data_IF_112170992974
#
_entry.id   IF_112170992974
#
_cell.length_a   1.000
_cell.length_b   1.000
_cell.length_c   1.000
_cell.angle_alpha   90.00
_cell.angle_beta   90.00
_cell.angle_gamma   90.00
#
_symmetry.space_group_name_H-M   'P 1'
#
loop_
_entity.id
_entity.type
_entity.pdbx_description
1 polymer ?
#
# COMPACT_ATOMS: atom_id res chain seq x y z
N UNK A 1 -1.95 -16.31 4.42
CA UNK A 1 -2.06 -16.71 2.83
C UNK A 1 -0.92 -16.14 2.59
N UNK A 2 -0.29 -16.21 1.25
CA UNK A 2 1.10 -16.21 0.86
C UNK A 2 0.64 -14.81 0.00
N UNK A 3 2.15 -14.42 -0.76
CA UNK A 3 2.30 -13.57 -1.84
C UNK A 3 1.49 -13.63 -3.00
N UNK A 4 1.28 -15.37 -3.91
CA UNK A 4 0.48 -15.83 -4.70
C UNK A 4 -0.90 -14.91 -4.23
N UNK A 5 -1.45 -15.32 -3.38
CA UNK A 5 -3.00 -15.12 -2.98
C UNK A 5 -3.08 -14.25 -2.44
N UNK A 6 -2.37 -13.05 -2.18
CA UNK A 6 -2.55 -11.77 -2.50
C UNK A 6 -2.65 -10.72 -3.55
N UNK A 7 -1.33 -11.30 -4.39
CA UNK A 7 -2.01 -11.23 -5.63
C UNK A 7 -2.86 -11.43 -6.54
N UNK A 8 -3.25 -12.59 -6.25
CA UNK A 8 -4.58 -12.98 -6.95
C UNK A 8 -5.94 -12.26 -5.91
N UNK A 9 -6.05 -11.73 -4.94
CA UNK A 9 -6.96 -11.04 -4.33
C UNK A 9 -6.81 -9.54 -4.87
N UNK A 10 -5.84 -9.21 -5.14
CA UNK A 10 -5.93 -7.67 -5.36
C UNK A 10 -6.29 -7.72 -6.82
N UNK A 11 -5.74 -8.57 -7.93
CA UNK A 11 -6.00 -8.86 -8.91
C UNK A 11 -7.64 -8.67 -9.24
N UNK A 12 -8.67 -9.42 -8.35
CA UNK A 12 -9.98 -9.51 -8.43
C UNK A 12 -10.02 -8.14 -8.21
N UNK A 13 -10.19 -8.27 -7.04
CA UNK A 13 -10.56 -6.73 -6.72
C UNK A 13 -10.42 -5.69 -6.98
N UNK A 14 -9.54 -5.05 -8.24
CA UNK A 14 -9.45 -4.06 -8.99
C UNK A 14 -9.76 -4.69 -10.17
N UNK A 15 -10.34 -5.70 -10.52
CA UNK A 15 -11.40 -5.96 -11.98
C UNK A 15 -12.46 -5.61 -11.90
N UNK A 16 -13.37 -6.08 -9.87
CA UNK A 16 -14.51 -5.51 -9.13
C UNK A 16 -15.04 -4.50 -9.52
N UNK A 17 -13.55 -3.29 -9.24
CA UNK A 17 -13.59 -2.08 -9.14
C UNK A 17 -14.63 -1.62 -10.88
N UNK A 18 -14.40 -1.72 -11.49
CA UNK A 18 -14.45 -1.02 -12.74
C UNK A 18 -13.88 0.35 -12.75
N UNK A 19 -14.88 1.18 -13.60
CA UNK A 19 -13.97 2.58 -14.22
C UNK A 19 -14.71 3.83 -13.38
N UNK A 20 -16.16 3.67 -12.23
CA UNK A 20 -16.41 4.58 -11.83
C UNK A 20 -17.06 3.39 -10.44
N UNK A 21 -17.09 4.87 -9.51
CA UNK A 21 -17.76 4.24 -8.08
C UNK A 21 -18.56 5.44 -7.67
N UNK A 22 -19.89 4.81 -7.72
CA UNK A 22 -20.97 6.06 -6.94
C UNK A 22 -20.25 5.93 -5.38
N UNK A 23 -20.61 6.89 -5.06
CA UNK A 23 -20.22 7.80 -3.34
C UNK A 23 -21.27 8.03 -3.03
N UNK A 24 -22.23 7.58 -2.14
CA UNK A 24 -23.18 8.33 -1.46
C UNK A 24 -22.13 9.42 -0.06
N UNK A 25 -22.84 10.66 -0.05
CA UNK A 25 -22.45 11.62 0.76
C UNK A 25 -23.22 11.87 1.84
N UNK A 26 -22.16 11.61 3.41
CA UNK A 26 -23.46 11.76 4.45
C UNK A 26 -22.86 13.39 4.50
N UNK A 27 -23.92 14.01 5.98
CA UNK A 27 -23.64 15.34 5.99
C UNK A 27 -22.01 16.33 6.28
N UNK A 28 -21.05 15.64 7.10
CA UNK A 28 -19.94 15.33 7.32
C UNK A 28 -18.91 16.19 5.90
N UNK A 29 -19.15 14.42 5.01
CA UNK A 29 -18.26 14.33 3.94
C UNK A 29 -19.23 15.91 2.56
N UNK A 30 -20.15 16.01 3.12
CA UNK A 30 -20.45 16.97 2.14
C UNK A 30 -19.96 18.38 2.61
N UNK A 31 -19.83 18.98 4.16
CA UNK A 31 -19.44 19.66 4.31
C UNK A 31 -17.91 20.11 4.23
N UNK A 32 -17.49 18.97 4.76
CA UNK A 32 -15.80 19.02 4.16
C UNK A 32 -15.39 18.83 2.38
N UNK A 33 -16.03 18.12 1.89
CA UNK A 33 -15.93 18.24 0.28
C UNK A 33 -16.14 20.13 -0.12
N UNK A 34 -17.42 20.35 0.33
CA UNK A 34 -17.24 22.14 0.11
C UNK A 34 -16.56 22.94 0.67
N UNK A 35 -15.89 23.02 1.51
CA UNK A 35 -15.17 23.24 2.07
C UNK A 35 -13.53 23.68 0.95
N UNK A 36 -13.25 22.13 0.85
CA UNK A 36 -12.22 21.63 0.01
C UNK A 36 -12.26 22.12 -1.59
N UNK A 37 -13.45 22.32 -1.58
CA UNK A 37 -13.76 22.91 -3.42
C UNK A 37 -13.22 23.86 -3.04
N UNK A 38 -13.76 25.13 -2.17
CA UNK A 38 -13.59 26.38 -2.10
C UNK A 38 -12.10 26.86 -1.96
N UNK A 39 -11.31 25.98 -1.25
CA UNK A 39 -10.26 26.16 -0.77
C UNK A 39 -9.53 26.03 -1.84
N UNK A 40 -9.42 24.92 -2.92
CA UNK A 40 -8.28 24.18 -3.86
C UNK A 40 -8.89 24.67 -4.74
N UNK A 41 -10.31 25.31 -5.16
CA UNK A 41 -10.96 25.09 -6.38
C UNK A 41 -10.44 24.43 -7.59
N UNK A 42 -11.00 23.51 -7.57
CA UNK A 42 -10.81 22.02 -8.71
C UNK A 42 -12.15 22.01 -9.59
N UNK A 43 -11.70 21.52 -10.88
CA UNK A 43 -12.83 21.49 -12.03
C UNK A 43 -13.94 21.24 -11.67
N UNK A 44 -13.75 19.48 -10.91
CA UNK A 44 -14.78 18.91 -10.59
C UNK A 44 -14.26 18.26 -9.13
N UNK A 45 -15.09 18.01 -8.10
CA UNK A 45 -15.24 17.50 -6.85
C UNK A 45 -14.63 16.49 -6.59
N UNK A 46 -14.83 15.16 -7.75
CA UNK A 46 -14.76 14.00 -8.07
C UNK A 46 -13.35 13.74 -7.71
N UNK A 47 -12.54 14.76 -8.51
CA UNK A 47 -10.77 15.08 -8.36
C UNK A 47 -10.31 15.18 -7.25
N UNK A 48 -10.47 15.68 -6.17
CA UNK A 48 -10.76 15.61 -4.35
C UNK A 48 -10.65 14.48 -3.86
N UNK A 49 -12.05 13.44 -4.28
CA UNK A 49 -12.01 12.14 -3.94
C UNK A 49 -10.92 11.21 -4.17
N UNK A 50 -10.82 11.41 -5.57
CA UNK A 50 -9.32 10.58 -6.01
C UNK A 50 -8.35 11.10 -5.23
N UNK A 51 -8.04 12.11 -5.43
CA UNK A 51 -6.80 12.52 -4.04
C UNK A 51 -6.85 12.35 -2.84
N UNK A 52 -8.10 12.26 -2.22
CA UNK A 52 -8.02 11.79 -0.81
C UNK A 52 -8.08 10.32 -1.11
N UNK A 53 -8.15 9.16 -1.93
CA UNK A 53 -7.96 8.28 -1.97
C UNK A 53 -6.31 8.25 -2.19
N UNK A 54 -5.41 8.58 -2.56
CA UNK A 54 -3.98 8.58 -2.97
C UNK A 54 -3.63 9.10 -1.69
N UNK A 55 -4.36 9.74 -1.04
CA UNK A 55 -3.39 10.48 0.47
C UNK A 55 -3.58 9.11 1.31
N UNK A 56 -4.66 8.73 1.52
CA UNK A 56 -5.10 7.85 1.91
C UNK A 56 -4.14 5.99 2.30
N UNK A 57 -4.35 6.35 0.93
CA UNK A 57 -3.08 5.16 0.31
C UNK A 57 -1.77 5.08 0.79
N UNK A 58 -1.44 6.46 0.26
CA UNK A 58 0.51 6.94 0.48
C UNK A 58 0.18 6.87 2.03
N UNK A 59 -0.59 7.86 2.63
CA UNK A 59 -0.49 7.62 4.64
C UNK A 59 -0.25 6.18 5.41
N UNK A 60 -1.47 5.35 4.62
CA UNK A 60 -1.42 3.69 5.34
C UNK A 60 -0.22 2.93 4.73
N UNK A 61 0.57 3.27 3.36
CA UNK A 61 1.91 3.01 3.46
C UNK A 61 3.12 3.68 4.05
N UNK A 62 3.06 4.89 4.09
CA UNK A 62 3.80 5.58 4.76
C UNK A 62 4.01 5.47 5.94
N UNK A 63 3.31 4.95 7.31
CA UNK A 63 2.97 4.81 8.54
C UNK A 63 3.17 3.30 8.91
N UNK A 64 3.21 2.40 7.94
CA UNK A 64 3.52 0.97 8.38
C UNK A 64 2.93 0.01 8.36
N UNK A 65 1.22 0.77 8.06
CA UNK A 65 -0.08 0.15 8.94
C UNK A 65 -0.41 -0.72 7.63
N UNK A 66 -0.50 -0.67 6.13
CA UNK A 66 -0.07 -1.34 4.76
C UNK A 66 0.60 -2.53 5.62
N UNK A 67 1.35 -2.48 5.97
CA UNK A 67 2.24 -3.92 6.17
C UNK A 67 2.04 -4.63 7.36
N UNK A 68 1.64 -3.99 8.40
CA UNK A 68 0.66 -4.53 9.28
C UNK A 68 -0.55 -5.24 9.22
N UNK A 69 -1.35 -4.74 8.17
CA UNK A 69 -2.28 -5.61 7.88
C UNK A 69 -2.35 -6.91 7.02
N UNK A 70 -1.15 -6.33 5.55
CA UNK A 70 -0.54 -7.64 4.61
C UNK A 70 0.06 -8.31 5.43
N UNK A 71 0.55 -8.58 6.39
CA UNK A 71 1.25 -9.47 7.53
C UNK A 71 0.54 -10.28 8.58
N UNK A 72 -0.70 -9.79 8.71
CA UNK A 72 -1.55 -10.28 9.49
C UNK A 72 -2.59 -10.86 8.66
N UNK A 73 -2.24 -10.87 7.21
CA UNK A 73 -3.99 -11.51 6.34
C UNK A 73 -3.00 -12.31 5.41
N UNK A 74 -1.90 -11.78 4.55
CA UNK A 74 -1.26 -12.62 3.97
C UNK A 74 0.19 -12.73 3.91
N UNK A 75 0.72 -13.20 5.04
CA UNK A 75 2.53 -13.54 5.66
C UNK A 75 3.31 -12.18 4.64
N UNK A 76 3.11 -11.60 4.53
CA UNK A 76 4.24 -10.59 3.18
C UNK A 76 3.47 -9.37 3.90
N UNK A 77 4.68 -8.65 2.57
CA UNK A 77 4.43 -7.20 2.69
C UNK A 77 4.32 -6.32 1.92
N UNK A 78 4.36 -5.20 1.59
CA UNK A 78 4.00 -4.49 0.15
C UNK A 78 5.37 -4.24 -0.35
N UNK A 79 6.35 -4.24 -0.24
CA UNK A 79 7.18 -4.49 -0.69
C UNK A 79 7.73 -5.85 -1.63
N UNK A 80 6.94 -6.91 -0.63
CA UNK A 80 7.50 -8.18 -1.73
C UNK A 80 6.16 -8.18 -2.72
N UNK A 81 4.66 -7.39 -2.36
CA UNK A 81 4.34 -7.32 -3.43
C UNK A 81 4.77 -6.65 -4.60
N UNK A 82 5.27 -5.77 -4.83
CA UNK A 82 6.29 -4.54 -5.20
C UNK A 82 7.47 -5.47 -5.83
N UNK A 83 7.87 -5.99 -5.54
CA UNK A 83 9.02 -7.04 -6.09
C UNK A 83 8.24 -7.95 -6.96
N UNK A 84 7.64 -8.78 -6.06
CA UNK A 84 6.52 -10.30 -6.77
C UNK A 84 7.16 -11.33 -6.58
N UNK A 85 8.41 -10.88 -5.33
CA UNK A 85 9.21 -12.00 -5.09
C UNK A 85 8.99 -11.53 -3.48
N UNK A 86 9.15 -12.98 -2.50
CA UNK A 86 9.37 -13.16 -0.76
C UNK A 86 10.95 -12.60 -0.53
N UNK A 87 10.75 -12.15 0.57
CA UNK A 87 12.09 -11.97 1.54
C UNK A 87 13.18 -13.14 1.09
N UNK A 88 12.69 -14.68 1.22
CA UNK A 88 13.15 -15.56 1.93
C UNK A 88 13.67 -15.91 0.00
N UNK A 89 12.81 -15.81 -0.93
CA UNK A 89 13.55 -16.00 -2.27
C UNK A 89 14.30 -14.55 -2.50
N UNK A 90 14.38 -13.80 -1.89
CA UNK A 90 15.16 -12.70 -2.73
C UNK A 90 16.40 -13.11 -1.49
N UNK A 91 16.80 -13.37 -0.71
CA UNK A 91 17.70 -14.04 0.27
C UNK A 91 18.48 -15.15 -0.18
N UNK A 92 18.03 -15.99 -1.00
CA UNK A 92 18.57 -17.41 -1.95
C UNK A 92 19.38 -17.44 -2.35
N UNK A 93 19.55 -15.77 -2.83
CA UNK A 93 20.38 -15.28 -4.14
C UNK A 93 21.46 -14.28 -3.47
N UNK A 94 21.43 -13.95 -2.66
CA UNK A 94 22.90 -13.79 -2.22
C UNK A 94 23.80 -14.37 -1.31
N UNK A 95 24.97 -14.77 -1.68
CA UNK A 95 25.96 -15.28 -1.52
C UNK A 95 26.17 -14.91 0.35
N UNK A 96 25.23 -15.20 0.77
CA UNK A 96 25.25 -15.19 2.32
C UNK A 96 27.41 -14.72 2.78
N UNK A 97 27.92 -14.11 2.81
CA UNK A 97 29.34 -13.38 3.40
C UNK A 97 29.40 -14.39 4.11
N UNK A 98 30.35 -16.09 3.99
CA UNK A 98 30.49 -16.94 5.75
C UNK A 98 31.00 -15.71 6.66
N UNK A 99 30.05 -16.50 7.64
CA UNK A 99 30.53 -15.66 9.01
C UNK A 99 31.68 -15.99 9.35
N UNK A 100 32.39 -14.60 8.78
CA UNK A 100 33.99 -14.46 9.37
C UNK A 100 33.94 -13.78 9.97
N UNK A 101 33.63 -14.43 11.55
CA UNK A 101 34.16 -14.72 13.29
C UNK A 101 35.51 -13.86 13.33
N UNK A 102 36.66 -13.92 12.84
CA UNK A 102 37.44 -13.27 12.94
C UNK A 102 38.05 -11.67 12.54
N UNK A 103 37.10 -10.86 12.14
CA UNK A 103 37.03 -9.17 12.64
C UNK A 103 36.27 -8.60 13.59
N UNK A 104 36.17 -9.87 14.32
CA UNK A 104 35.45 -8.77 15.84
C UNK A 104 36.34 -8.01 17.02
N UNK A 105 38.14 -8.28 16.58
CA UNK A 105 38.48 -7.19 17.15
C UNK A 105 39.96 -7.21 16.20
N UNK A 106 40.14 -6.15 15.75
CA UNK A 106 41.24 -5.38 15.62
C UNK A 106 41.41 -3.88 15.77
N UNK A 107 41.90 -3.47 16.90
CA UNK A 107 42.12 -2.82 17.41
C UNK A 107 42.87 -1.08 16.50
#
# INVERSE_FOLDING_TARGET
MSLEELSESVTDRYSELGEQLDVELDRETRNELAMLSVALDPEEPDELVRRAVHMLFQTTVDTGKLDFHLRSGFDTTYDEYLSGMTYDEMAGDFPQPQQNEDRRYQF
#
